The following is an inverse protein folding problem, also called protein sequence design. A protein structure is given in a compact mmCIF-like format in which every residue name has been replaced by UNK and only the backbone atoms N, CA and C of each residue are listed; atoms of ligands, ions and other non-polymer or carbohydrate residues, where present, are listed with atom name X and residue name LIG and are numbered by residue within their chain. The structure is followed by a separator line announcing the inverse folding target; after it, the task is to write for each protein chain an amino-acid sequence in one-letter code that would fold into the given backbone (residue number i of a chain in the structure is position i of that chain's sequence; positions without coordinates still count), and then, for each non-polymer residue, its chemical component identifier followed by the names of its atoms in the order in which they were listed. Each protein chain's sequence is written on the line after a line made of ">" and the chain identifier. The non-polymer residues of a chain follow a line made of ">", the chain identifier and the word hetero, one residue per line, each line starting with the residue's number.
data_IF_885920018620
#
_entry.id   IF_885920018620
#
_cell.length_a   1.000
_cell.length_b   1.000
_cell.length_c   1.000
_cell.angle_alpha   90.00
_cell.angle_beta   90.00
_cell.angle_gamma   90.00
#
_symmetry.space_group_name_H-M   'P 1'
#
loop_
_entity.id
_entity.type
_entity.pdbx_description
1 polymer ?
#
# COMPACT_ATOMS: atom_id res chain seq x y z
N UNK A 1 33.88 -33.33 14.57
CA UNK A 1 33.58 -32.40 13.20
C UNK A 1 32.45 -32.46 12.56
N UNK A 2 31.79 -33.83 12.89
CA UNK A 2 30.75 -34.01 12.34
C UNK A 2 28.96 -33.35 13.12
N UNK A 3 28.92 -33.13 14.09
CA UNK A 3 28.44 -32.45 15.37
C UNK A 3 28.05 -31.11 14.82
N UNK A 4 29.15 -30.17 14.13
CA UNK A 4 29.49 -29.29 13.51
C UNK A 4 28.08 -29.16 12.11
N UNK A 5 28.72 -30.05 11.32
CA UNK A 5 28.10 -30.47 10.25
C UNK A 5 26.95 -30.18 9.99
N UNK A 6 25.94 -31.42 10.93
CA UNK A 6 25.03 -31.75 11.27
C UNK A 6 24.03 -30.15 11.54
N UNK A 7 24.50 -29.71 12.68
CA UNK A 7 23.74 -28.10 13.13
C UNK A 7 23.85 -27.17 12.04
N UNK A 8 25.25 -27.62 10.80
CA UNK A 8 25.17 -26.05 9.71
C UNK A 8 24.01 -26.82 8.48
N UNK A 9 23.67 -28.22 8.58
CA UNK A 9 22.70 -28.72 7.91
C UNK A 9 21.25 -28.17 8.33
N UNK A 10 20.97 -28.60 9.57
CA UNK A 10 19.86 -28.07 10.40
C UNK A 10 19.39 -26.54 10.00
N UNK A 11 20.94 -25.73 10.21
CA UNK A 11 20.94 -24.18 10.17
C UNK A 11 20.15 -24.08 8.73
N UNK A 12 20.76 -24.63 7.43
CA UNK A 12 20.72 -24.31 6.50
C UNK A 12 19.08 -24.49 5.66
N UNK A 13 18.70 -25.72 6.19
CA UNK A 13 17.19 -26.36 5.79
C UNK A 13 16.77 -25.24 6.64
N UNK A 14 16.14 -24.60 8.13
CA UNK A 14 15.92 -23.97 8.35
C UNK A 14 15.47 -22.60 7.86
N UNK A 15 16.85 -21.98 6.92
CA UNK A 15 16.89 -20.80 6.26
C UNK A 15 15.89 -20.91 4.90
N UNK A 16 16.22 -22.19 4.09
CA UNK A 16 15.54 -22.37 2.93
C UNK A 16 13.97 -22.34 3.73
N UNK A 17 13.71 -22.78 4.40
CA UNK A 17 11.99 -22.74 4.85
C UNK A 17 11.30 -21.38 5.35
N UNK A 18 12.20 -20.55 5.94
CA UNK A 18 11.89 -19.06 6.34
C UNK A 18 12.29 -18.21 4.83
N UNK A 19 13.08 -18.58 3.67
CA UNK A 19 12.65 -18.11 2.53
C UNK A 19 11.36 -18.48 1.58
N UNK A 20 11.31 -19.65 1.87
CA UNK A 20 10.12 -20.32 1.06
C UNK A 20 9.09 -19.37 2.15
N UNK A 21 8.43 -19.20 3.14
CA UNK A 21 7.52 -18.55 3.84
C UNK A 21 7.28 -17.52 3.26
N UNK A 22 8.82 -16.67 3.27
CA UNK A 22 8.48 -15.16 3.47
C UNK A 22 8.18 -15.06 1.59
N UNK A 23 8.69 -15.71 1.00
CA UNK A 23 8.32 -15.80 -0.35
C UNK A 23 7.06 -15.98 -0.83
N UNK A 24 6.25 -16.77 -0.17
CA UNK A 24 4.81 -17.40 -0.01
C UNK A 24 4.04 -16.35 0.12
N UNK A 25 4.59 -15.55 1.61
CA UNK A 25 3.75 -14.09 2.05
C UNK A 25 3.87 -12.63 1.40
N UNK A 26 4.88 -12.99 0.42
CA UNK A 26 5.16 -11.71 -0.40
C UNK A 26 4.48 -12.05 -1.75
N UNK A 27 3.58 -13.06 -2.44
CA UNK A 27 2.89 -13.61 -3.08
C UNK A 27 1.80 -12.92 -2.47
N UNK A 28 0.94 -13.50 -1.46
CA UNK A 28 -0.23 -13.33 -1.10
C UNK A 28 -0.22 -11.74 -0.63
N UNK A 29 0.63 -10.71 -0.38
CA UNK A 29 1.21 -9.47 -0.61
C UNK A 29 1.24 -8.65 -1.95
N UNK A 30 -0.19 -8.37 -2.58
CA UNK A 30 -0.14 -7.49 -4.02
C UNK A 30 1.21 -6.67 -3.82
N UNK A 31 1.90 -6.33 -4.86
CA UNK A 31 3.09 -5.54 -4.95
C UNK A 31 2.12 -3.79 -4.74
N UNK A 32 0.76 -3.57 -5.29
CA UNK A 32 0.05 -2.62 -4.77
C UNK A 32 0.03 -2.44 -3.34
N UNK A 33 0.30 -2.68 -2.04
CA UNK A 33 0.14 -2.54 -0.61
C UNK A 33 1.96 -2.80 0.29
N UNK A 34 3.01 -3.08 -0.88
CA UNK A 34 4.11 -2.23 -0.28
C UNK A 34 4.34 -0.87 -0.57
N UNK A 35 3.76 0.37 0.70
CA UNK A 35 4.27 1.75 0.35
C UNK A 35 5.76 1.66 0.14
N UNK A 36 6.22 1.52 -1.31
CA UNK A 36 6.97 2.39 -2.13
C UNK A 36 7.94 3.16 -1.13
N UNK A 37 9.10 3.19 -0.81
CA UNK A 37 10.00 3.36 0.42
C UNK A 37 9.56 5.22 1.03
N UNK A 38 9.17 6.19 0.05
CA UNK A 38 9.35 7.52 0.15
C UNK A 38 7.57 8.03 0.00
N UNK A 39 6.82 7.49 -0.62
CA UNK A 39 5.04 7.35 -0.88
C UNK A 39 4.90 8.79 -0.01
N UNK A 40 5.01 10.23 -0.73
CA UNK A 40 4.32 11.45 -0.35
C UNK A 40 3.01 11.45 0.21
N UNK A 41 2.45 11.12 1.67
CA UNK A 41 1.77 10.99 2.13
C UNK A 41 0.93 12.32 1.38
N UNK A 42 -0.40 12.48 1.22
CA UNK A 42 -1.65 13.38 0.57
C UNK A 42 -2.32 13.66 1.88
N UNK A 43 -2.70 14.80 2.37
CA UNK A 43 -3.77 15.51 3.14
C UNK A 43 -5.19 15.12 2.35
N UNK A 44 -6.03 15.29 2.87
CA UNK A 44 -7.50 15.95 1.87
C UNK A 44 -7.54 16.67 1.44
N UNK A 45 -6.55 18.18 1.67
CA UNK A 45 -6.94 18.97 0.86
C UNK A 45 -6.21 18.92 -0.56
N UNK A 46 -4.99 18.14 0.04
CA UNK A 46 -3.45 17.61 -1.84
C UNK A 46 -4.98 17.22 -2.41
N UNK A 47 -5.77 16.00 -2.09
CA UNK A 47 -6.11 14.91 -2.39
C UNK A 47 -7.58 15.62 -3.86
N UNK A 48 -8.42 16.11 -2.62
CA UNK A 48 -9.14 17.20 -3.74
C UNK A 48 -8.85 17.91 -4.72
N UNK A 49 -7.83 18.15 -4.34
CA UNK A 49 -7.01 19.05 -5.50
C UNK A 49 -6.63 18.19 -6.87
N UNK A 50 -5.41 17.29 -6.40
CA UNK A 50 -5.03 16.09 -7.33
C UNK A 50 -5.93 15.66 -7.81
N UNK A 51 -7.23 15.15 -7.52
CA UNK A 51 -8.28 14.88 -8.13
C UNK A 51 -9.32 15.59 -8.68
N UNK A 52 -9.49 16.98 -8.55
CA UNK A 52 -10.20 17.94 -9.35
C UNK A 52 -11.54 17.44 -8.56
N UNK A 53 -11.91 17.42 -7.89
CA UNK A 53 -13.37 17.06 -6.97
C UNK A 53 -13.51 17.76 -6.41
N UNK A 54 -15.08 18.28 -5.99
CA UNK A 54 -15.32 19.19 -4.81
C UNK A 54 -15.47 18.04 -3.34
N UNK A 55 -15.29 18.89 -2.38
CA UNK A 55 -15.20 18.51 -0.89
C UNK A 55 -16.25 17.84 -0.66
N UNK A 56 -18.12 17.91 -1.27
CA UNK A 56 -18.55 17.35 -1.27
C UNK A 56 -18.63 15.89 -1.90
N UNK A 57 -17.88 15.66 -2.75
CA UNK A 57 -17.39 14.29 -3.71
C UNK A 57 -16.50 13.50 -2.94
N UNK A 58 -15.56 13.97 -2.97
CA UNK A 58 -14.55 13.77 -1.13
C UNK A 58 -15.24 13.20 -0.40
N UNK A 59 -16.71 13.80 0.26
CA UNK A 59 -17.21 13.10 1.25
C UNK A 59 -18.12 11.68 1.18
N UNK A 60 -18.22 12.03 -0.21
CA UNK A 60 -19.40 10.76 -0.80
C UNK A 60 -18.22 9.50 -1.07
N UNK A 61 -16.67 9.84 -1.50
CA UNK A 61 -16.62 8.77 -2.15
C UNK A 61 -15.84 7.70 -0.92
N UNK A 62 -15.74 8.82 0.11
CA UNK A 62 -15.19 7.98 1.54
C UNK A 62 -16.17 7.47 1.96
N UNK A 63 -17.66 7.76 2.06
CA UNK A 63 -18.76 6.92 2.97
C UNK A 63 -18.79 5.75 1.67
N UNK A 64 -18.65 5.85 0.03
CA UNK A 64 -18.86 4.63 0.09
C UNK A 64 -17.15 4.04 -0.39
N UNK A 65 -16.78 4.02 0.25
CA UNK A 65 -15.43 3.13 0.30
C UNK A 65 -14.60 3.13 -0.67
N UNK A 66 -14.65 4.50 -1.57
CA UNK A 66 -13.60 4.53 -3.11
C UNK A 66 -12.44 5.33 -2.28
N UNK A 67 -12.03 5.79 -1.41
CA UNK A 67 -10.92 6.81 -1.11
C UNK A 67 -11.16 5.91 0.39
N UNK A 68 -9.95 5.41 0.80
CA UNK A 68 -9.77 4.94 2.04
C UNK A 68 -8.46 5.46 2.77
N UNK A 69 -8.84 6.51 3.73
CA UNK A 69 -7.71 6.98 4.29
C UNK A 69 -7.44 6.32 5.54
N UNK A 70 -5.93 6.93 5.54
CA UNK A 70 -4.79 6.25 6.78
C UNK A 70 -5.34 6.74 7.64
N UNK A 71 -5.85 6.51 9.14
CA UNK A 71 -5.67 7.23 10.20
C UNK A 71 -4.36 7.50 10.90
N UNK A 72 -4.18 8.66 10.87
CA UNK A 72 -3.07 9.26 11.83
C UNK A 72 -3.49 10.10 12.67
N UNK A 73 -2.52 10.27 13.74
CA UNK A 73 -2.82 11.76 14.84
C UNK A 73 -2.55 12.71 14.13
N UNK A 74 -2.99 13.45 13.87
CA UNK A 74 -3.35 15.09 13.20
C UNK A 74 -3.78 14.33 11.60
N UNK A 75 -5.10 13.99 11.28
CA UNK A 75 -5.67 13.77 10.54
C UNK A 75 -5.78 12.60 9.36
N UNK A 76 -7.09 12.65 8.51
CA UNK A 76 -6.52 11.47 7.30
C UNK A 76 -5.58 11.94 6.42
N UNK A 77 -4.53 10.76 6.11
CA UNK A 77 -3.95 10.66 5.06
C UNK A 77 -4.34 9.82 4.00
N UNK A 78 -3.46 9.81 2.52
CA UNK A 78 -3.80 8.86 1.56
C UNK A 78 -2.04 8.99 1.17
N UNK A 79 -2.01 7.51 0.64
CA UNK A 79 -1.13 7.19 -0.31
C UNK A 79 -1.56 7.87 -1.99
N UNK A 80 -0.74 8.42 -2.57
CA UNK A 80 -0.62 8.28 -4.04
C UNK A 80 -1.29 7.81 -4.75
N UNK A 81 -0.25 6.69 -4.76
CA UNK A 81 -0.84 5.40 -5.32
C UNK A 81 -2.47 4.65 -4.87
N UNK A 82 -2.74 4.73 -4.03
CA UNK A 82 -4.08 4.47 -3.51
C UNK A 82 -5.34 5.35 -4.40
N UNK A 83 -4.80 6.58 -4.83
CA UNK A 83 -5.63 7.54 -5.56
C UNK A 83 -5.54 7.48 -7.28
N UNK A 84 -4.42 6.31 -7.72
CA UNK A 84 -4.87 6.33 -9.06
C UNK A 84 -5.87 6.10 -9.66
N UNK A 85 -6.98 4.83 -9.37
CA UNK A 85 -7.99 4.41 -9.67
C UNK A 85 -8.55 5.83 -9.99
N UNK A 86 -9.11 6.50 -8.95
CA UNK A 86 -10.16 7.52 -8.67
C UNK A 86 -9.05 8.97 -9.80
N UNK A 87 -7.92 8.90 -9.97
CA UNK A 87 -7.33 9.62 -10.36
C UNK A 87 -7.74 9.67 -12.34
N UNK A 88 -7.26 7.90 -12.60
CA UNK A 88 -7.80 8.03 -13.77
C UNK A 88 -9.59 8.14 -14.00
N UNK A 89 -10.50 7.49 -13.20
CA UNK A 89 -11.89 8.33 -13.20
C UNK A 89 -12.05 9.89 -13.34
N UNK A 90 -11.35 10.49 -12.97
CA UNK A 90 -11.34 11.92 -13.06
C UNK A 90 -11.10 12.26 -14.27
N UNK A 91 -9.90 11.48 -15.16
CA UNK A 91 -9.81 11.78 -16.28
C UNK A 91 -10.79 11.20 -16.99
N UNK A 92 -10.85 10.32 -17.26
CA UNK A 92 -12.58 10.02 -17.93
C UNK A 92 -13.34 10.64 -17.68
N UNK A 93 -13.54 11.92 -16.86
CA UNK A 93 -14.66 12.71 -16.75
C UNK A 93 -14.35 13.78 -17.41
N UNK A 94 -12.91 14.06 -17.41
CA UNK A 94 -12.64 15.78 -17.70
C UNK A 94 -12.60 16.33 -17.48
N UNK A 95 -12.25 15.82 -15.53
CA UNK A 95 -11.80 16.74 -14.81
C UNK A 95 -10.73 17.40 -14.67
N UNK A 96 -9.63 16.71 -14.93
CA UNK A 96 -8.63 16.86 -15.48
C UNK A 96 -7.60 16.50 -16.55
#
# INVERSE_FOLDING_TARGET
>A
MENLTLFEMQMLELQREILAELRNLSRTISPTQLPALEEKLMTRQEVVDYLKISESTYLRRLRDGRLNPIKKIGGDRFYKSDLIREFQESKRRGRI
#
